data_IF_991218641411
#
_entry.id   IF_991218641411
#
_cell.length_a   1.000
_cell.length_b   1.000
_cell.length_c   1.000
_cell.angle_alpha   90.00
_cell.angle_beta   90.00
_cell.angle_gamma   90.00
#
_symmetry.space_group_name_H-M   'P 1'
#
loop_
_entity.id
_entity.type
_entity.pdbx_description
1 polymer ?
#
# COMPACT_ATOMS: atom_id res chain seq x y z
N UNK A 1 -0.47 -6.78 -7.00
CA UNK A 1 -0.59 -7.36 -7.98
C UNK A 1 0.09 -9.38 -8.42
N UNK A 2 1.46 -8.97 -7.78
CA UNK A 2 2.05 -10.60 -7.63
C UNK A 2 1.60 -11.37 -7.27
N UNK A 3 0.83 -11.01 -5.73
CA UNK A 3 0.15 -12.43 -5.13
C UNK A 3 -1.06 -12.59 -5.74
N UNK A 4 -1.95 -12.04 -6.54
CA UNK A 4 -2.89 -12.17 -8.01
C UNK A 4 -2.81 -13.13 -8.91
N UNK A 5 -1.18 -12.65 -9.44
CA UNK A 5 -1.13 -13.20 -10.58
C UNK A 5 -0.44 -15.05 -9.96
N UNK A 6 0.03 -15.17 -8.76
CA UNK A 6 0.95 -16.22 -8.32
C UNK A 6 -0.86 -17.60 -7.93
N UNK A 7 -1.60 -16.39 -7.28
CA UNK A 7 -2.72 -17.44 -7.16
C UNK A 7 -3.58 -18.53 -7.90
N UNK A 8 -3.79 -17.14 -9.38
CA UNK A 8 -4.44 -17.37 -10.44
C UNK A 8 -3.77 -18.75 -11.21
N UNK A 9 -2.33 -18.82 -11.26
CA UNK A 9 -1.34 -19.66 -11.82
C UNK A 9 -1.47 -21.34 -10.78
N UNK A 10 -1.63 -20.91 -9.50
CA UNK A 10 -1.96 -22.32 -8.58
C UNK A 10 -3.21 -22.60 -8.99
N UNK A 11 -4.78 -21.82 -9.22
CA UNK A 11 -5.91 -22.27 -9.42
C UNK A 11 -5.56 -22.74 -10.72
N UNK A 12 -4.70 -22.99 -12.24
CA UNK A 12 -4.46 -24.18 -13.50
C UNK A 12 -5.14 -22.77 -14.02
N UNK A 13 -4.82 -21.40 -13.79
CA UNK A 13 -5.17 -20.45 -14.75
C UNK A 13 -6.96 -20.28 -14.63
N UNK A 14 -7.49 -20.89 -13.84
CA UNK A 14 -8.82 -20.75 -13.78
C UNK A 14 -9.47 -19.45 -12.92
N UNK A 15 -10.52 -19.07 -13.34
CA UNK A 15 -11.68 -18.05 -12.33
C UNK A 15 -10.91 -16.13 -11.78
N UNK A 16 -10.13 -16.25 -13.02
CA UNK A 16 -9.45 -15.01 -13.15
C UNK A 16 -9.77 -13.79 -12.40
N UNK A 17 -10.95 -13.84 -12.08
CA UNK A 17 -12.34 -12.49 -11.51
C UNK A 17 -12.16 -12.96 -9.65
N UNK A 18 -12.64 -14.23 -9.81
CA UNK A 18 -12.28 -14.83 -7.88
C UNK A 18 -11.03 -14.70 -7.41
N UNK A 19 -9.80 -15.05 -8.01
CA UNK A 19 -8.81 -14.77 -7.00
C UNK A 19 -8.41 -13.27 -7.66
N UNK A 20 -9.01 -12.24 -8.08
CA UNK A 20 -8.70 -11.11 -8.02
C UNK A 20 -9.78 -10.52 -7.18
N UNK A 21 -10.69 -11.05 -6.76
CA UNK A 21 -11.64 -10.92 -5.79
C UNK A 21 -11.34 -11.71 -4.03
N UNK A 22 -10.91 -12.55 -4.36
CA UNK A 22 -10.11 -13.32 -2.81
C UNK A 22 -8.65 -12.60 -2.41
N UNK A 23 -8.07 -11.66 -3.13
CA UNK A 23 -6.87 -10.71 -3.16
C UNK A 23 -7.56 -9.54 -2.75
N UNK A 24 -8.38 -9.39 -3.29
CA UNK A 24 -8.90 -7.86 -2.92
C UNK A 24 -9.92 -7.52 -1.14
N UNK A 25 -10.33 -8.88 -0.86
CA UNK A 25 -10.87 -9.14 0.23
C UNK A 25 -9.55 -9.18 1.26
N UNK A 26 -8.29 -10.11 0.86
CA UNK A 26 -7.14 -10.53 1.78
C UNK A 26 -6.79 -9.43 2.29
N UNK A 27 -6.67 -8.03 1.26
CA UNK A 27 -6.46 -6.92 1.30
C UNK A 27 -7.33 -5.63 2.32
N UNK A 28 -8.24 -6.57 2.81
CA UNK A 28 -9.29 -5.30 3.56
C UNK A 28 -10.30 -4.55 2.20
N UNK A 29 -10.04 -4.72 1.16
CA UNK A 29 -10.73 -3.71 0.14
C UNK A 29 -11.98 -4.24 -0.43
N UNK A 30 -12.58 -3.71 -1.32
CA UNK A 30 -13.82 -3.80 -2.01
C UNK A 30 -13.40 -4.82 -3.28
N UNK A 31 -15.13 -4.62 -4.29
CA UNK A 31 -15.04 -4.71 -5.43
C UNK A 31 -13.75 -3.78 -6.75
N UNK A 32 -14.15 -2.81 -5.83
CA UNK A 32 -13.19 -1.88 -6.62
C UNK A 32 -11.96 -2.48 -6.76
N UNK A 33 -10.73 -2.63 -5.49
CA UNK A 33 -9.64 -2.93 -5.84
C UNK A 33 -9.41 -4.40 -6.68
N UNK A 34 -10.45 -5.44 -6.25
CA UNK A 34 -10.61 -6.52 -7.87
C UNK A 34 -10.40 -5.58 -8.87
N UNK A 35 -11.55 -4.65 -9.24
CA UNK A 35 -11.24 -4.07 -10.39
C UNK A 35 -10.07 -3.91 -11.22
N UNK A 36 -9.59 -3.09 -10.31
CA UNK A 36 -8.08 -2.21 -10.34
C UNK A 36 -7.26 -3.11 -10.40
N UNK A 37 -7.06 -4.17 -9.61
CA UNK A 37 -6.21 -5.36 -9.77
C UNK A 37 -5.99 -6.30 -11.19
N UNK A 38 -7.78 -6.48 -12.03
CA UNK A 38 -7.17 -6.94 -12.92
C UNK A 38 -6.99 -5.96 -14.15
N UNK A 39 -7.31 -4.87 -14.28
CA UNK A 39 -6.91 -3.82 -14.96
C UNK A 39 -5.54 -3.68 -14.96
N UNK A 40 -4.98 -3.33 -13.87
CA UNK A 40 -3.20 -2.88 -13.87
C UNK A 40 -2.65 -4.53 -14.64
N UNK A 41 -3.13 -5.12 -14.13
CA UNK A 41 -2.60 -6.59 -15.08
C UNK A 41 -2.56 -6.65 -15.78
N UNK A 42 -3.66 -6.46 -16.72
CA UNK A 42 -3.48 -6.51 -18.19
C UNK A 42 -3.30 -5.25 -18.94
N UNK A 43 -2.62 -4.31 -17.85
CA UNK A 43 -1.89 -3.42 -18.59
C UNK A 43 -0.92 -3.33 -18.55
N UNK A 44 -0.37 -4.40 -17.17
CA UNK A 44 1.32 -4.40 -17.62
C UNK A 44 1.49 -5.55 -18.22
N UNK A 45 0.74 -6.35 -19.26
CA UNK A 45 1.11 -7.94 -20.05
C UNK A 45 1.17 -6.88 -21.43
N UNK A 46 0.17 -5.47 -21.11
CA UNK A 46 0.13 -4.85 -22.55
C UNK A 46 1.36 -4.22 -22.58
N UNK A 47 2.03 -3.34 -21.88
CA UNK A 47 3.38 -2.48 -21.55
C UNK A 47 4.01 -2.91 -20.30
N UNK A 48 5.17 -3.61 -20.34
CA UNK A 48 5.95 -4.06 -18.78
C UNK A 48 6.09 -2.72 -18.00
N UNK A 49 6.16 -1.26 -18.67
CA UNK A 49 6.86 0.08 -18.33
C UNK A 49 5.23 0.40 -17.52
N UNK A 50 4.41 -0.12 -17.94
CA UNK A 50 3.08 0.78 -17.04
C UNK A 50 2.74 -0.37 -16.28
N UNK A 51 3.77 0.35 -14.95
CA UNK A 51 3.08 -0.72 -13.52
C UNK A 51 1.81 0.39 -12.91
N UNK A 52 1.31 -0.11 -11.82
CA UNK A 52 0.22 0.96 -11.16
C UNK A 52 1.08 1.77 -10.61
N UNK A 53 0.92 3.04 -10.91
CA UNK A 53 2.10 4.13 -10.02
C UNK A 53 0.85 4.29 -9.12
N UNK A 54 1.26 4.02 -7.48
CA UNK A 54 0.61 4.87 -6.48
C UNK A 54 0.50 5.94 -6.26
N UNK A 55 -0.85 6.87 -6.89
CA UNK A 55 -1.19 8.48 -7.02
C UNK A 55 -0.28 8.68 -5.49
N UNK A 56 0.80 8.62 -5.13
CA UNK A 56 1.22 9.62 -3.94
C UNK A 56 0.44 10.90 -4.22
N UNK A 57 0.19 11.30 -3.45
CA UNK A 57 -0.33 12.70 -3.03
C UNK A 57 -1.65 13.34 -3.82
N UNK A 58 -2.61 12.53 -4.21
CA UNK A 58 -3.93 12.90 -5.33
C UNK A 58 -5.30 12.19 -3.94
N UNK A 59 -4.72 11.06 -3.18
CA UNK A 59 -5.54 10.81 -2.16
C UNK A 59 -5.68 11.69 -0.91
N UNK A 60 -6.17 12.37 -0.23
CA UNK A 60 -6.70 12.97 0.82
C UNK A 60 -5.97 12.31 1.76
N UNK A 61 -5.39 11.66 1.66
CA UNK A 61 -4.44 10.42 2.87
C UNK A 61 -3.38 11.22 3.20
N UNK A 62 -3.63 11.12 4.05
CA UNK A 62 -2.38 11.77 5.22
C UNK A 62 -0.22 10.86 4.61
N UNK A 63 0.32 11.50 4.84
CA UNK A 63 1.48 10.13 4.84
C UNK A 63 1.75 9.44 6.03
N UNK A 64 1.13 9.96 7.16
CA UNK A 64 0.74 8.83 8.21
C UNK A 64 0.06 7.77 7.92
N UNK A 65 -0.34 7.46 6.80
CA UNK A 65 -1.44 5.85 6.24
C UNK A 65 -0.10 4.95 5.53
N UNK A 66 1.01 5.32 5.66
CA UNK A 66 2.52 5.04 4.98
C UNK A 66 2.83 3.82 5.62
N UNK A 67 2.96 2.49 5.52
CA UNK A 67 2.53 1.79 6.48
C UNK A 67 4.51 1.52 7.07
N UNK A 68 5.15 1.90 6.47
CA UNK A 68 6.92 1.74 6.69
C UNK A 68 6.47 3.10 7.56
N UNK A 69 6.30 4.62 7.34
CA UNK A 69 6.39 5.52 8.37
C UNK A 69 6.29 5.19 9.21
N UNK A 70 4.39 4.87 9.26
CA UNK A 70 3.33 4.68 10.70
C UNK A 70 4.50 3.78 11.64
N UNK A 71 5.23 2.62 10.82
CA UNK A 71 6.07 1.86 11.51
C UNK A 71 7.30 2.43 12.40
N UNK A 72 8.27 3.33 11.72
CA UNK A 72 9.11 4.23 12.22
C UNK A 72 8.60 5.02 13.16
N UNK A 73 7.38 5.96 12.84
CA UNK A 73 6.94 6.71 13.93
C UNK A 73 6.62 6.14 15.09
N UNK A 74 6.11 4.77 15.34
CA UNK A 74 5.24 4.54 16.63
C UNK A 74 6.53 3.41 16.99
N UNK A 75 7.73 3.18 16.42
CA UNK A 75 8.83 3.09 17.39
C UNK A 75 9.57 4.65 18.09
N UNK A 76 9.49 5.25 17.45
CA UNK A 76 9.76 6.61 17.90
C UNK A 76 9.09 7.02 18.95
N UNK A 77 8.04 6.87 18.81
CA UNK A 77 7.08 7.39 20.17
C UNK A 77 7.09 6.52 21.09
N UNK A 78 7.39 5.21 20.84
CA UNK A 78 7.98 4.18 21.89
C UNK A 78 8.79 4.42 22.55
N UNK A 79 9.86 5.02 21.90
CA UNK A 79 11.30 5.74 23.00
C UNK A 79 10.78 6.48 23.55
N UNK A 80 9.81 7.65 23.63
CA UNK A 80 9.67 8.66 24.13
C UNK A 80 9.24 8.63 25.25
N UNK A 81 8.23 7.53 25.56
CA UNK A 81 6.97 7.06 26.58
C UNK A 81 6.07 6.59 26.86
N UNK A 82 5.67 6.82 28.28
CA UNK A 82 3.66 7.09 28.34
C UNK A 82 3.13 8.51 27.65
N UNK A 83 3.71 9.03 28.20
CA UNK A 83 3.45 10.73 27.40
C UNK A 83 3.99 11.45 26.17
N UNK A 84 2.78 11.06 25.13
CA UNK A 84 3.12 11.64 23.83
C UNK A 84 2.29 12.71 23.56
N UNK A 85 2.97 13.87 23.05
CA UNK A 85 2.59 15.30 22.34
C UNK A 85 2.47 15.25 21.14
N UNK A 86 1.52 15.65 20.14
CA UNK A 86 1.73 16.10 18.96
C UNK A 86 2.89 16.53 18.34
N UNK A 87 3.32 17.16 19.16
CA UNK A 87 4.67 18.00 19.14
C UNK A 87 5.84 16.82 18.65
N UNK A 88 5.35 15.46 19.48
CA UNK A 88 6.65 14.92 19.45
C UNK A 88 6.75 14.51 17.97
N UNK A 89 5.61 14.23 17.06
CA UNK A 89 5.33 13.51 15.55
C UNK A 89 5.78 14.80 14.19
N UNK A 90 5.62 16.00 15.20
CA UNK A 90 6.19 17.18 14.65
C UNK A 90 7.72 17.26 14.39
N UNK A 91 7.90 16.94 15.78
CA UNK A 91 9.75 17.20 16.06
C UNK A 91 10.33 15.90 15.16
N UNK A 92 10.03 14.93 14.96
CA UNK A 92 10.48 13.59 14.30
C UNK A 92 10.36 13.76 13.14
N UNK A 93 8.80 14.59 12.28
CA UNK A 93 9.29 14.97 10.97
C UNK A 93 9.88 16.06 10.39
N UNK A 94 10.37 16.71 11.60
CA UNK A 94 11.77 17.63 11.18
C UNK A 94 12.74 17.82 11.13
N UNK A 95 13.33 16.39 11.62
CA UNK A 95 14.10 15.75 10.99
C UNK A 95 14.92 15.90 10.06
N UNK A 96 16.30 15.62 9.88
CA UNK A 96 17.22 16.03 8.53
C UNK A 96 16.70 14.72 7.95
N UNK A 97 16.88 13.59 8.47
CA UNK A 97 16.57 12.56 7.76
C UNK A 97 15.10 12.19 6.72
N UNK A 98 13.64 12.47 7.75
CA UNK A 98 12.58 12.85 7.38
C UNK A 98 12.65 13.79 6.18
N UNK A 99 12.46 15.17 6.34
CA UNK A 99 12.95 15.96 4.89
C UNK A 99 13.69 15.37 4.00
N UNK A 100 14.99 14.74 3.93
CA UNK A 100 15.23 13.95 2.63
C UNK A 100 14.54 12.99 1.96
N UNK A 101 13.61 12.32 2.46
CA UNK A 101 12.86 11.26 1.77
C UNK A 101 11.69 12.18 1.38
#
# INVERSE_FOLDING_TARGET
MISFLRLYASDGYAEWAKCADIIAKSAGKGSWLSRRIREWTVDFIRDENNLPTAEYGKMNGTILEDEDLAQELHLHLQGIGKYVAAQDIVNYMATDEMKAR
#
